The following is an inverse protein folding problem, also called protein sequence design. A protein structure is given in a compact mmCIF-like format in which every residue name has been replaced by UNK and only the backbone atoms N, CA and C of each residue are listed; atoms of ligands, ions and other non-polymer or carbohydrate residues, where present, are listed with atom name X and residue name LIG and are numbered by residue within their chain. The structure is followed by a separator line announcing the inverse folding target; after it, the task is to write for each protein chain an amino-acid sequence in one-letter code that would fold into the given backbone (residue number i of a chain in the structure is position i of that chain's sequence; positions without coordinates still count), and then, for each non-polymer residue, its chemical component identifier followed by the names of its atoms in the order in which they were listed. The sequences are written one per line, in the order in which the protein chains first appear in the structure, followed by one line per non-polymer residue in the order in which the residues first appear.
data_IF_269036875702
#
_entry.id   IF_269036875702
#
_cell.length_a   1.000
_cell.length_b   1.000
_cell.length_c   1.000
_cell.angle_alpha   90.00
_cell.angle_beta   90.00
_cell.angle_gamma   90.00
#
_symmetry.space_group_name_H-M   'P 1'
#
loop_
_entity.id
_entity.type
_entity.pdbx_description
1 polymer ?
#
# COMPACT_ATOMS: atom_id res chain seq x y z
N UNK A 1 47.70 -38.25 -0.74
CA UNK A 1 47.26 -37.33 -0.03
C UNK A 1 47.04 -36.23 -2.11
N UNK A 2 46.45 -36.35 -2.75
CA UNK A 2 46.02 -35.67 -4.29
C UNK A 2 45.39 -36.73 -4.70
N UNK A 3 43.59 -36.38 -3.59
CA UNK A 3 42.18 -36.37 -3.97
C UNK A 3 41.26 -36.43 -3.47
N UNK A 4 40.49 -35.08 -3.14
CA UNK A 4 39.52 -34.41 -2.21
C UNK A 4 39.87 -32.69 -2.60
N UNK A 5 39.82 -32.04 -3.91
CA UNK A 5 39.78 -31.41 -3.69
C UNK A 5 39.22 -30.92 -4.99
N UNK A 6 37.85 -31.48 -5.72
CA UNK A 6 37.48 -31.15 -6.85
C UNK A 6 36.09 -31.08 -7.32
N UNK A 7 35.84 -31.09 -5.57
CA UNK A 7 33.76 -31.46 -5.43
C UNK A 7 33.00 -30.38 -5.09
N UNK A 8 33.68 -29.32 -4.36
CA UNK A 8 33.54 -27.78 -4.16
C UNK A 8 34.04 -26.85 -5.00
N UNK A 9 34.55 -26.63 -6.15
CA UNK A 9 34.38 -25.71 -6.69
C UNK A 9 32.84 -26.00 -7.89
N UNK A 10 32.44 -27.12 -8.00
CA UNK A 10 31.42 -27.07 -8.98
C UNK A 10 30.35 -26.49 -8.80
N UNK A 11 30.11 -25.88 -7.50
CA UNK A 11 28.61 -25.61 -7.31
C UNK A 11 28.38 -24.34 -7.05
N UNK A 12 30.13 -23.32 -7.40
CA UNK A 12 30.14 -22.23 -7.03
C UNK A 12 30.38 -21.20 -8.76
N UNK A 13 30.22 -22.20 -10.03
CA UNK A 13 30.43 -21.58 -11.61
C UNK A 13 29.05 -21.87 -12.47
N UNK A 14 28.19 -22.01 -11.68
CA UNK A 14 26.73 -22.23 -12.62
C UNK A 14 25.62 -21.44 -12.72
N UNK A 15 25.70 -20.62 -11.85
CA UNK A 15 24.73 -19.58 -12.21
C UNK A 15 25.04 -17.73 -12.12
N UNK A 16 26.19 -17.44 -13.34
CA UNK A 16 26.18 -16.65 -13.90
C UNK A 16 25.68 -16.87 -15.42
N UNK A 17 24.12 -16.87 -15.19
CA UNK A 17 23.29 -16.28 -16.39
C UNK A 17 22.28 -15.12 -15.60
N UNK A 18 22.40 -14.35 -16.12
CA UNK A 18 21.50 -13.35 -15.96
C UNK A 18 20.48 -14.13 -15.53
N UNK A 19 19.66 -13.46 -14.49
CA UNK A 19 19.00 -14.34 -13.99
C UNK A 19 17.76 -12.98 -14.50
N UNK A 20 16.96 -13.45 -15.75
CA UNK A 20 16.01 -12.29 -16.28
C UNK A 20 15.18 -11.52 -15.38
N UNK A 21 15.15 -11.39 -13.54
CA UNK A 21 14.76 -10.90 -13.14
C UNK A 21 15.90 -9.66 -12.26
N UNK A 22 16.83 -9.94 -12.68
CA UNK A 22 17.79 -8.79 -12.40
C UNK A 22 17.66 -7.50 -13.02
N UNK A 23 17.34 -7.66 -14.78
CA UNK A 23 17.24 -6.40 -15.52
C UNK A 23 15.74 -6.58 -15.67
N UNK A 24 14.80 -7.00 -15.07
CA UNK A 24 13.10 -6.46 -14.99
C UNK A 24 12.78 -5.52 -14.27
N UNK A 25 11.29 -4.73 -14.13
CA UNK A 25 11.21 -4.16 -13.02
C UNK A 25 10.58 -5.43 -12.15
N UNK A 26 11.00 -4.93 -11.00
CA UNK A 26 10.63 -5.86 -9.65
C UNK A 26 9.52 -4.75 -8.73
N UNK A 27 8.42 -5.00 -8.92
CA UNK A 27 7.31 -4.10 -8.20
C UNK A 27 7.41 -4.71 -6.58
N UNK A 28 7.73 -4.11 -5.74
CA UNK A 28 7.88 -4.51 -4.39
C UNK A 28 6.60 -4.78 -3.91
N UNK A 29 5.54 -3.67 -3.71
CA UNK A 29 4.21 -3.57 -3.64
C UNK A 29 3.29 -2.36 -4.64
N UNK A 30 2.01 -2.76 -4.61
CA UNK A 30 1.15 -1.95 -5.33
C UNK A 30 -0.22 -1.62 -4.27
N UNK A 31 -0.22 -0.06 -4.39
CA UNK A 31 -1.61 0.23 -3.21
C UNK A 31 -2.04 0.79 -4.24
N UNK A 32 -3.88 1.01 -4.26
CA UNK A 32 -4.81 1.68 -5.02
C UNK A 32 -5.40 2.54 -3.37
N UNK A 33 -5.68 3.89 -3.77
CA UNK A 33 -6.29 5.01 -2.83
C UNK A 33 -8.19 4.22 -2.83
N UNK A 34 -8.32 3.59 -3.79
CA UNK A 34 -10.12 2.59 -4.09
C UNK A 34 -9.70 1.82 -5.54
N UNK A 35 -10.20 1.26 -5.43
CA UNK A 35 -10.63 -0.42 -6.80
C UNK A 35 -12.49 -0.08 -7.02
N UNK A 36 -12.48 -0.21 -8.24
CA UNK A 36 -14.00 -0.45 -8.22
C UNK A 36 -14.40 -2.33 -8.41
N UNK A 37 -14.86 -2.78 -8.38
CA UNK A 37 -14.75 -4.04 -8.19
C UNK A 37 -14.78 -4.50 -9.35
N UNK A 38 -13.71 -5.92 -8.59
CA UNK A 38 -12.82 -6.79 -9.99
C UNK A 38 -11.60 -5.97 -10.96
N UNK A 39 -11.46 -4.16 -10.36
CA UNK A 39 -10.38 -3.98 -10.82
C UNK A 39 -9.47 -3.29 -10.08
N UNK A 40 -8.69 -4.51 -9.71
CA UNK A 40 -7.21 -4.51 -8.38
C UNK A 40 -5.96 -3.66 -9.40
N UNK A 41 -5.43 -2.55 -8.67
CA UNK A 41 -4.47 -2.03 -8.95
C UNK A 41 -3.53 -2.88 -10.19
N UNK A 42 -3.10 -4.03 -9.08
CA UNK A 42 -1.78 -4.94 -10.22
C UNK A 42 -2.04 -4.98 -11.88
N UNK A 43 -3.70 -4.91 -11.91
CA UNK A 43 -4.18 -5.13 -13.15
C UNK A 43 -3.52 -4.74 -14.62
N UNK A 44 -2.89 -3.42 -14.11
CA UNK A 44 -2.00 -2.55 -15.14
C UNK A 44 -1.01 -3.05 -15.57
N UNK A 45 -0.60 -4.23 -15.07
CA UNK A 45 0.69 -5.54 -15.88
C UNK A 45 -0.07 -6.55 -16.12
N UNK A 46 -1.25 -6.54 -16.59
CA UNK A 46 -2.10 -8.10 -16.83
C UNK A 46 -2.84 -7.48 -18.22
N UNK A 47 -2.55 -8.29 -19.00
CA UNK A 47 -3.00 -8.53 -20.54
C UNK A 47 -4.58 -8.29 -20.16
N UNK A 48 -5.10 -7.91 -21.51
CA UNK A 48 -6.80 -7.62 -20.76
C UNK A 48 -7.16 -7.15 -20.13
N UNK A 49 -6.53 -6.91 -18.84
CA UNK A 49 -7.45 -6.31 -17.59
C UNK A 49 -6.64 -4.65 -17.39
N UNK A 50 -7.77 -3.80 -16.27
CA UNK A 50 -7.28 -2.75 -16.21
C UNK A 50 -7.46 -2.55 -14.68
N UNK A 51 -7.08 -1.63 -13.85
CA UNK A 51 -7.59 -0.44 -12.50
C UNK A 51 -8.43 0.34 -13.17
N UNK A 52 -9.63 0.10 -12.34
CA UNK A 52 -10.05 1.57 -12.21
C UNK A 52 -10.49 2.31 -10.96
N UNK A 53 -10.27 3.55 -10.37
CA UNK A 53 -10.38 4.33 -9.54
C UNK A 53 -12.05 4.07 -9.18
N UNK A 54 -12.33 4.24 -7.87
CA UNK A 54 -14.20 4.51 -7.49
C UNK A 54 -14.28 5.84 -7.79
N UNK A 55 -13.26 6.63 -7.15
CA UNK A 55 -13.62 8.33 -7.74
C UNK A 55 -11.99 9.10 -8.58
N UNK A 56 -12.57 10.29 -8.33
CA UNK A 56 -12.15 11.23 -9.36
C UNK A 56 -10.19 11.66 -8.73
N UNK A 57 -10.46 11.61 -7.08
CA UNK A 57 -9.33 11.48 -6.79
C UNK A 57 -8.55 10.84 -5.91
N UNK A 58 -8.52 9.38 -6.57
CA UNK A 58 -8.25 8.12 -6.39
C UNK A 58 -6.91 7.79 -7.47
N UNK A 59 -5.88 7.31 -7.03
CA UNK A 59 -4.80 6.60 -8.00
C UNK A 59 -4.20 5.69 -7.42
N UNK A 60 -3.31 5.05 -8.32
CA UNK A 60 -2.33 4.14 -7.67
C UNK A 60 -1.28 4.49 -7.40
N UNK A 61 -0.13 4.25 -6.53
CA UNK A 61 0.99 4.01 -5.82
C UNK A 61 1.94 2.55 -6.11
N UNK A 62 2.61 2.85 -7.15
CA UNK A 62 3.45 1.73 -6.88
C UNK A 62 5.18 1.72 -6.59
N UNK A 63 5.38 0.70 -5.73
CA UNK A 63 6.49 0.63 -4.79
C UNK A 63 7.84 -0.39 -5.80
N UNK A 64 8.72 0.24 -6.06
CA UNK A 64 9.86 -0.16 -6.34
C UNK A 64 10.91 -1.57 -5.58
N UNK A 65 11.38 -2.45 -6.27
CA UNK A 65 12.44 -3.52 -5.24
C UNK A 65 13.74 -3.64 -6.57
N UNK A 66 14.86 -3.36 -6.09
CA UNK A 66 15.86 -3.86 -6.65
C UNK A 66 15.88 -5.23 -7.28
N UNK A 67 15.43 -5.76 -8.82
CA UNK A 67 15.96 -6.28 -9.34
C UNK A 67 17.23 -7.01 -9.16
N UNK A 68 18.13 -6.41 -9.30
CA UNK A 68 19.71 -7.02 -8.89
C UNK A 68 19.68 -7.62 -7.70
N UNK A 69 18.89 -7.30 -6.60
CA UNK A 69 19.08 -7.19 -5.55
C UNK A 69 17.82 -8.57 -4.50
N UNK A 70 17.20 -9.23 -5.62
CA UNK A 70 15.57 -9.84 -5.82
C UNK A 70 16.02 -10.53 -4.96
N UNK A 71 17.00 -11.61 -4.97
CA UNK A 71 17.37 -12.69 -4.58
C UNK A 71 18.34 -13.02 -2.85
N UNK A 72 18.31 -11.33 -2.45
CA UNK A 72 19.33 -11.15 -0.93
C UNK A 72 18.15 -11.23 -0.18
N UNK A 73 18.82 -11.89 0.98
CA UNK A 73 18.22 -11.72 2.14
C UNK A 73 18.49 -10.17 3.10
N UNK A 74 17.21 -9.91 3.98
CA UNK A 74 17.75 -8.78 4.82
C UNK A 74 16.97 -7.47 3.77
N UNK A 75 17.26 -6.77 4.50
CA UNK A 75 16.40 -5.05 4.38
C UNK A 75 16.45 -4.97 2.57
N UNK A 76 15.00 -4.64 2.11
CA UNK A 76 15.18 -4.70 0.22
C UNK A 76 15.72 -3.33 0.13
N UNK A 77 15.80 -3.13 -1.32
CA UNK A 77 16.59 -1.66 -2.07
C UNK A 77 15.17 -1.37 -2.43
N UNK A 78 14.81 -0.51 -2.64
CA UNK A 78 13.06 0.33 -2.98
C UNK A 78 13.78 0.99 -4.16
N UNK A 79 14.10 0.28 -5.32
CA UNK A 79 14.47 0.78 -6.24
C UNK A 79 14.36 0.47 -7.72
N UNK A 80 13.77 1.12 -8.98
CA UNK A 80 13.62 0.35 -10.37
C UNK A 80 14.78 1.24 -11.05
N UNK A 81 15.07 0.54 -12.13
CA UNK A 81 15.65 1.14 -13.44
C UNK A 81 15.31 1.18 -14.70
N UNK A 82 14.67 2.49 -15.18
CA UNK A 82 14.25 2.74 -16.73
C UNK A 82 14.50 3.93 -16.73
N UNK A 83 14.32 4.52 -17.99
CA UNK A 83 14.28 5.78 -18.49
C UNK A 83 13.41 6.25 -19.72
N UNK A 84 12.26 5.56 -20.24
CA UNK A 84 10.55 5.77 -19.93
C UNK A 84 9.75 4.99 -19.92
N UNK A 85 8.65 5.57 -19.82
CA UNK A 85 7.72 4.74 -19.05
C UNK A 85 6.26 5.33 -20.37
N UNK A 86 5.49 4.13 -20.53
CA UNK A 86 3.94 4.68 -21.24
C UNK A 86 2.89 4.02 -20.54
N UNK A 87 2.05 5.04 -20.21
CA UNK A 87 0.69 4.67 -19.85
C UNK A 87 -0.31 4.93 -20.54
N UNK A 88 -1.45 3.49 -20.49
CA UNK A 88 -2.67 3.48 -21.45
C UNK A 88 -3.68 3.59 -20.58
N UNK A 89 -4.64 4.15 -20.58
CA UNK A 89 -5.73 4.48 -20.50
C UNK A 89 -7.11 3.75 -20.65
N UNK A 90 -8.31 3.57 -19.88
CA UNK A 90 -9.32 2.44 -20.56
C UNK A 90 -10.06 3.45 -21.28
N UNK A 91 -10.02 4.81 -20.74
CA UNK A 91 -11.18 5.25 -21.95
C UNK A 91 -9.89 6.55 -22.71
N UNK A 92 -9.70 6.61 -24.01
CA UNK A 92 -8.73 7.41 -24.37
C UNK A 92 -9.09 9.20 -24.05
N UNK A 93 -9.30 9.40 -23.76
CA UNK A 93 -9.84 10.80 -23.11
C UNK A 93 -9.04 11.24 -21.71
N UNK A 94 -8.90 12.63 -21.72
CA UNK A 94 -8.14 13.15 -20.19
C UNK A 94 -7.01 12.38 -20.39
N UNK A 95 -6.45 12.76 -19.01
CA UNK A 95 -5.06 12.62 -18.63
C UNK A 95 -5.04 11.57 -17.87
N UNK A 96 -3.42 11.59 -16.63
CA UNK A 96 -2.85 10.93 -16.01
C UNK A 96 -1.83 11.59 -15.49
N UNK A 97 -1.98 11.99 -14.04
CA UNK A 97 -0.78 12.71 -13.48
C UNK A 97 0.09 11.92 -13.04
N UNK A 98 1.68 12.15 -13.47
CA UNK A 98 2.72 11.41 -12.82
C UNK A 98 3.17 11.79 -12.11
N UNK A 99 3.34 11.27 -10.59
CA UNK A 99 4.45 11.73 -9.67
C UNK A 99 5.60 10.33 -9.76
N UNK A 100 6.79 11.19 -8.99
CA UNK A 100 7.86 10.50 -9.30
C UNK A 100 8.46 10.71 -7.90
N UNK A 101 8.80 9.87 -7.21
CA UNK A 101 9.99 10.08 -5.65
C UNK A 101 9.00 11.01 -5.18
N UNK A 102 7.62 11.39 -5.24
CA UNK A 102 6.78 12.07 -4.04
C UNK A 102 6.37 13.38 -5.44
N UNK A 103 7.47 13.94 -6.21
CA UNK A 103 7.20 14.89 -7.16
C UNK A 103 6.67 14.44 -8.14
N UNK A 104 5.73 15.87 -8.46
CA UNK A 104 5.02 15.71 -9.64
C UNK A 104 6.00 16.11 -11.07
N UNK A 105 5.45 14.91 -12.01
CA UNK A 105 6.70 15.17 -13.17
C UNK A 105 6.19 15.51 -14.35
N UNK A 106 4.97 14.96 -14.73
CA UNK A 106 3.98 15.59 -15.77
C UNK A 106 2.71 14.79 -16.39
N UNK A 107 2.09 15.41 -17.01
CA UNK A 107 0.72 14.72 -17.36
C UNK A 107 1.01 13.41 -18.52
N UNK A 108 0.18 12.49 -18.41
CA UNK A 108 0.21 11.46 -19.57
C UNK A 108 -1.31 11.74 -20.28
N UNK A 109 -1.27 12.34 -21.53
CA UNK A 109 -2.41 12.25 -22.60
C UNK A 109 -2.88 10.77 -23.13
N UNK A 110 -4.07 10.72 -22.58
CA UNK A 110 -4.71 9.58 -22.19
C UNK A 110 -4.69 8.74 -23.95
N UNK A 111 -5.03 10.11 -24.93
CA UNK A 111 -4.80 9.77 -26.63
C UNK A 111 -3.40 9.15 -27.12
N UNK A 112 -2.57 9.56 -26.46
CA UNK A 112 -1.04 8.89 -26.72
C UNK A 112 -0.68 7.79 -25.99
N UNK A 113 -0.60 6.75 -26.70
CA UNK A 113 0.17 5.39 -26.33
C UNK A 113 2.05 5.26 -26.15
N UNK A 114 2.53 6.48 -26.51
CA UNK A 114 3.71 6.63 -26.95
C UNK A 114 4.77 6.74 -25.48
N UNK A 115 5.61 5.98 -25.24
CA UNK A 115 6.45 6.08 -24.02
C UNK A 115 7.32 7.55 -23.97
N UNK A 116 7.06 8.15 -22.73
CA UNK A 116 7.78 9.55 -22.90
C UNK A 116 9.24 9.17 -21.81
N UNK A 117 10.31 9.75 -21.85
CA UNK A 117 11.42 9.65 -21.46
C UNK A 117 11.33 10.44 -20.37
N UNK A 118 11.65 9.83 -19.28
CA UNK A 118 12.14 10.58 -18.13
C UNK A 118 13.77 10.87 -17.21
N UNK A 119 14.02 11.24 -16.52
CA UNK A 119 15.51 11.64 -15.72
C UNK A 119 14.95 10.44 -15.05
N UNK A 120 15.81 9.68 -14.53
CA UNK A 120 16.47 8.75 -13.62
C UNK A 120 17.41 8.20 -13.30
N UNK A 121 17.91 8.35 -11.65
CA UNK A 121 19.28 7.37 -11.17
C UNK A 121 18.82 6.16 -10.59
N UNK A 122 17.52 5.50 -10.90
CA UNK A 122 16.98 4.63 -9.99
C UNK A 122 15.61 5.71 -9.43
N UNK A 123 14.38 4.91 -9.64
CA UNK A 123 12.75 5.35 -8.97
C UNK A 123 12.76 4.53 -8.26
N UNK A 124 12.05 5.11 -6.69
CA UNK A 124 11.84 4.27 -5.89
C UNK A 124 10.19 4.26 -5.72
N UNK A 125 9.38 5.11 -6.37
CA UNK A 125 7.79 5.01 -6.33
C UNK A 125 7.53 6.36 -7.23
N UNK A 126 6.49 5.55 -7.56
CA UNK A 126 5.43 6.39 -8.70
C UNK A 126 4.46 6.71 -7.96
N UNK A 127 3.38 7.53 -8.32
CA UNK A 127 1.86 7.74 -8.12
C UNK A 127 1.27 7.97 -9.37
N UNK A 128 1.00 7.60 -9.68
CA UNK A 128 -0.59 7.85 -10.64
C UNK A 128 -2.01 8.00 -10.49
N UNK A 129 -2.43 9.41 -10.83
CA UNK A 129 -3.73 9.74 -10.80
C UNK A 129 -4.50 9.80 -11.82
N UNK A 130 -5.08 9.75 -12.43
CA UNK A 130 -6.41 9.53 -13.77
C UNK A 130 -7.07 10.70 -13.13
N UNK A 131 -7.62 11.31 -14.47
CA UNK A 131 -8.40 12.74 -14.57
C UNK A 131 -9.87 11.93 -14.62
N UNK A 132 -10.68 12.05 -13.89
CA UNK A 132 -12.32 11.72 -14.42
C UNK A 132 -12.71 10.59 -13.82
N UNK A 133 -11.68 9.82 -12.88
CA UNK A 133 -11.91 8.12 -12.74
C UNK A 133 -12.07 7.56 -14.04
N UNK A 134 -11.06 8.37 -15.11
CA UNK A 134 -10.64 6.95 -15.87
C UNK A 134 -9.60 6.18 -15.68
N UNK A 135 -9.83 5.06 -15.95
CA UNK A 135 -9.14 3.90 -15.63
C UNK A 135 -8.21 3.59 -16.05
N UNK A 136 -6.42 2.96 -15.70
CA UNK A 136 -5.52 3.03 -16.59
C UNK A 136 -5.51 1.17 -16.58
N UNK A 137 -5.37 1.43 -18.04
CA UNK A 137 -5.03 -0.43 -18.65
C UNK A 137 -3.99 -0.98 -18.46
N UNK A 138 -2.69 0.07 -18.70
CA UNK A 138 -1.37 -0.54 -18.51
C UNK A 138 -0.54 0.05 -18.39
N UNK A 139 0.48 0.30 -17.68
CA UNK A 139 1.98 0.72 -17.39
C UNK A 139 2.75 0.03 -18.03
N UNK A 140 3.91 0.08 -18.58
CA UNK A 140 5.08 -0.27 -18.98
C UNK A 140 6.37 0.27 -18.50
N UNK A 141 7.51 -0.07 -18.44
CA UNK A 141 8.36 0.41 -18.21
C UNK A 141 9.51 0.08 -19.35
N UNK A 142 10.71 0.96 -20.12
CA UNK A 142 11.21 0.72 -21.01
C UNK A 142 12.85 1.52 -20.61
N UNK A 143 14.10 0.43 -20.93
CA UNK A 143 15.22 1.09 -20.95
C UNK A 143 16.00 0.99 -22.41
N UNK A 144 16.09 2.32 -22.78
CA UNK A 144 16.78 2.59 -24.17
C UNK A 144 15.79 2.32 -25.27
N UNK A 145 14.38 2.15 -25.08
CA UNK A 145 13.67 1.91 -26.24
C UNK A 145 13.39 0.60 -26.57
N UNK A 146 14.16 -0.36 -25.08
CA UNK A 146 13.58 -2.07 -24.84
C UNK A 146 12.46 -2.06 -23.92
N UNK A 147 11.44 -2.57 -24.16
CA UNK A 147 10.31 -3.20 -22.72
C UNK A 147 10.62 -3.96 -22.07
N UNK A 148 11.28 -2.97 -20.65
CA UNK A 148 11.09 -4.18 -19.50
C UNK A 148 9.85 -5.16 -18.84
N UNK A 149 10.59 -6.60 -18.38
CA UNK A 149 9.57 -7.42 -18.31
C UNK A 149 9.30 -6.32 -17.14
N UNK A 150 7.73 -6.87 -16.28
CA UNK A 150 7.05 -6.53 -14.64
C UNK A 150 6.82 -7.42 -13.89
N UNK A 151 7.46 -7.79 -13.25
CA UNK A 151 7.24 -8.62 -11.94
C UNK A 151 6.46 -8.53 -10.84
N UNK A 152 5.76 -8.93 -10.01
CA UNK A 152 4.92 -8.30 -9.17
C UNK A 152 4.53 -9.29 -8.16
N UNK A 153 4.03 -8.97 -7.19
CA UNK A 153 3.18 -10.25 -6.13
C UNK A 153 2.08 -10.29 -7.35
N UNK A 154 2.12 -12.32 -7.28
CA UNK A 154 0.75 -12.46 -7.79
C UNK A 154 -0.37 -12.11 -7.29
N UNK A 155 -1.72 -11.42 -7.43
CA UNK A 155 -2.54 -11.99 -6.24
C UNK A 155 -3.19 -13.26 -6.61
N UNK A 156 -3.18 -13.97 -5.02
CA UNK A 156 -3.82 -15.59 -4.75
C UNK A 156 -4.71 -15.36 -3.88
N UNK A 157 -6.16 -15.57 -4.20
CA UNK A 157 -7.10 -15.61 -3.16
C UNK A 157 -7.04 -16.82 -2.23
N UNK A 158 -7.38 -16.06 -0.82
CA UNK A 158 -7.44 -16.40 0.09
C UNK A 158 -7.95 -16.34 1.67
N UNK A 159 -8.09 -16.08 2.81
CA UNK A 159 -8.71 -15.80 4.20
C UNK A 159 -7.28 -15.83 5.00
N UNK A 160 -7.26 -14.59 5.35
CA UNK A 160 -6.36 -14.26 6.29
C UNK A 160 -7.36 -14.18 7.86
N UNK A 161 -6.72 -14.63 8.42
CA UNK A 161 -7.15 -14.96 10.42
C UNK A 161 -5.94 -14.70 11.32
N UNK A 162 -6.39 -14.49 12.29
CA UNK A 162 -5.89 -14.10 13.15
C UNK A 162 -6.15 -13.96 14.54
N UNK A 163 -5.05 -14.43 15.74
CA UNK A 163 -6.30 -14.92 17.14
C UNK A 163 -6.61 -14.25 17.84
N UNK A 164 -5.93 -12.65 17.24
CA UNK A 164 -6.44 -11.70 17.89
C UNK A 164 -6.46 -10.63 17.24
N UNK A 165 -7.07 -9.16 17.15
CA UNK A 165 -6.97 -8.06 16.57
C UNK A 165 -7.32 -6.73 17.14
N UNK A 166 -6.74 -6.00 17.21
CA UNK A 166 -7.11 -4.56 18.01
C UNK A 166 -8.51 -4.06 16.61
N UNK A 167 -9.15 -3.19 17.33
CA UNK A 167 -10.59 -2.90 16.64
C UNK A 167 -9.96 -2.37 15.33
N UNK A 168 -10.16 -2.09 14.29
CA UNK A 168 -10.10 -1.47 13.02
C UNK A 168 -8.10 -1.52 12.91
N UNK A 169 -7.75 -2.69 13.06
CA UNK A 169 -6.58 -3.25 12.47
C UNK A 169 -6.13 -4.69 12.18
N UNK A 170 -7.33 -4.80 11.24
CA UNK A 170 -7.94 -6.52 10.56
C UNK A 170 -6.51 -7.04 10.13
N UNK A 171 -6.54 -8.86 10.36
CA UNK A 171 -5.68 -9.26 9.80
C UNK A 171 -5.34 -9.02 8.16
N UNK A 172 -6.00 -8.73 7.23
CA UNK A 172 -6.30 -9.16 5.74
C UNK A 172 -5.69 -7.42 5.90
N UNK A 173 -5.24 -6.65 6.57
CA UNK A 173 -4.24 -5.18 6.01
C UNK A 173 -2.72 -5.88 5.98
N UNK A 174 -2.35 -7.25 6.44
CA UNK A 174 -0.92 -7.12 6.45
C UNK A 174 -1.27 -7.70 4.45
N UNK A 175 -1.84 -7.45 4.04
CA UNK A 175 -1.83 -7.85 2.12
C UNK A 175 -2.84 -6.84 1.33
N UNK A 176 -2.45 -5.57 2.00
CA UNK A 176 -3.31 -4.21 1.49
C UNK A 176 -2.65 -4.04 0.28
N UNK A 177 -1.19 -4.15 0.95
CA UNK A 177 -0.26 -2.91 -0.21
C UNK A 177 0.14 -1.86 0.45
N UNK A 178 0.02 -1.63 1.65
CA UNK A 178 -0.13 -0.64 2.35
C UNK A 178 0.83 -0.43 3.53
N UNK A 179 2.01 0.15 3.57
CA UNK A 179 2.74 -0.08 5.58
C UNK A 179 2.00 1.01 5.98
N UNK A 180 0.90 2.07 5.82
CA UNK A 180 0.52 2.90 6.26
C UNK A 180 -0.86 2.13 7.23
N UNK A 181 -1.47 1.30 6.52
CA UNK A 181 -2.29 0.42 7.70
C UNK A 181 -1.36 -1.29 7.84
N UNK A 182 -1.97 -2.36 8.97
CA UNK A 182 -1.35 -2.72 9.61
C UNK A 182 -2.58 -3.82 10.37
N UNK A 183 -2.32 -5.02 10.48
CA UNK A 183 -2.40 -5.89 11.68
C UNK A 183 -1.88 -5.37 13.11
N UNK A 184 -2.65 -5.66 13.87
CA UNK A 184 -2.27 -5.48 15.71
C UNK A 184 -3.15 -6.19 15.95
N UNK A 185 -1.88 -6.87 17.22
CA UNK A 185 -3.05 -7.83 17.79
C UNK A 185 -3.49 -7.57 18.92
N UNK A 186 -4.57 -7.83 19.51
CA UNK A 186 -5.83 -7.56 20.15
C UNK A 186 -5.97 -8.04 21.82
N UNK A 187 -4.61 -8.69 22.27
CA UNK A 187 -4.32 -8.79 23.81
C UNK A 187 -3.93 -7.51 24.58
N UNK A 188 -4.38 -7.33 25.59
CA UNK A 188 -3.49 -6.97 26.95
C UNK A 188 -2.02 -6.81 27.03
N UNK A 189 -1.42 -7.94 26.39
CA UNK A 189 -0.09 -8.39 27.14
C UNK A 189 0.64 -7.68 25.76
N UNK A 190 2.33 -8.13 25.33
CA UNK A 190 3.11 -7.91 24.56
C UNK A 190 2.83 -8.35 23.05
N UNK A 191 1.72 -9.86 22.97
CA UNK A 191 1.35 -10.22 21.53
C UNK A 191 1.97 -11.66 21.58
N UNK A 192 2.93 -11.94 22.60
CA UNK A 192 3.50 -13.50 22.37
C UNK A 192 2.62 -14.51 23.10
N UNK A 193 2.89 -15.58 21.48
CA UNK A 193 1.50 -16.22 20.87
C UNK A 193 0.37 -16.12 20.21
N UNK A 194 0.37 -14.66 19.92
CA UNK A 194 -0.51 -14.30 19.26
C UNK A 194 -0.30 -14.56 17.63
N UNK A 195 -0.92 -15.13 16.79
CA UNK A 195 -0.70 -15.38 15.28
C UNK A 195 -1.59 -14.64 14.56
N UNK A 196 -1.28 -15.04 12.93
CA UNK A 196 -2.14 -15.17 11.85
C UNK A 196 -2.22 -15.68 11.37
N UNK A 197 -2.72 -16.22 10.31
CA UNK A 197 -2.59 -18.08 9.74
C UNK A 197 -3.23 -17.30 8.43
N UNK A 198 -2.79 -18.01 6.69
CA UNK A 198 -3.31 -17.96 5.79
C UNK A 198 -3.66 -19.28 5.35
N UNK A 199 -4.95 -19.17 5.04
CA UNK A 199 -6.00 -20.05 4.61
C UNK A 199 -5.43 -19.58 2.75
N UNK A 200 -5.53 -20.65 2.07
CA UNK A 200 -5.35 -20.26 0.19
C UNK A 200 -6.61 -21.07 -0.48
N UNK A 201 -6.59 -20.70 -1.74
CA UNK A 201 -7.83 -21.82 -2.58
C UNK A 201 -6.49 -22.40 -2.92
N UNK A 202 -5.44 -22.43 -3.26
CA UNK A 202 -4.55 -23.06 -4.30
C UNK A 202 -3.46 -23.25 -3.47
N UNK A 203 -2.84 -24.09 -3.80
CA UNK A 203 -1.66 -24.93 -3.09
C UNK A 203 -0.38 -24.07 -4.04
N UNK A 204 0.71 -23.51 -2.66
CA UNK A 204 1.88 -22.75 -3.30
C UNK A 204 2.66 -23.61 -2.24
N UNK A 205 4.18 -23.53 -3.22
CA UNK A 205 5.12 -23.73 -2.22
C UNK A 205 5.65 -22.43 -1.73
N UNK A 206 5.79 -22.31 -0.42
CA UNK A 206 6.08 -20.60 0.37
C UNK A 206 7.61 -21.10 0.97
N UNK A 207 8.59 -21.02 0.32
CA UNK A 207 9.88 -20.29 0.53
C UNK A 207 10.60 -19.72 1.13
N UNK A 208 9.74 -18.94 1.26
CA UNK A 208 9.91 -17.44 2.20
C UNK A 208 8.84 -16.39 2.62
N UNK A 209 9.09 -15.11 3.34
CA UNK A 209 8.48 -13.57 3.29
C UNK A 209 9.41 -12.22 3.12
N UNK A 210 8.85 -11.66 2.56
CA UNK A 210 9.01 -10.50 2.77
C UNK A 210 8.56 -9.58 3.75
N UNK A 211 8.55 -8.89 4.90
CA UNK A 211 8.25 -8.50 5.92
C UNK A 211 8.32 -6.74 6.23
N UNK A 212 6.85 -6.00 6.37
CA UNK A 212 7.70 -4.63 6.80
C UNK A 212 6.99 -4.57 8.31
N UNK A 213 8.31 -4.94 9.47
CA UNK A 213 7.57 -5.17 10.44
C UNK A 213 7.34 -3.99 11.56
N UNK A 214 6.30 -3.89 12.75
CA UNK A 214 6.42 -2.74 13.11
C UNK A 214 5.08 -1.88 12.48
N UNK A 215 4.93 -0.79 13.23
CA UNK A 215 3.82 0.44 12.85
C UNK A 215 4.90 1.14 12.26
N UNK A 216 4.43 1.01 10.11
CA UNK A 216 5.24 2.19 9.24
C UNK A 216 4.32 3.17 8.81
N UNK A 217 3.19 3.36 9.67
CA UNK A 217 2.46 4.58 8.90
C UNK A 217 3.37 6.28 9.76
N UNK A 218 4.60 6.36 10.31
CA UNK A 218 4.73 6.72 10.57
C UNK A 218 6.06 6.74 11.53
N UNK A 219 7.79 7.24 11.19
CA UNK A 219 9.04 6.51 11.83
C UNK A 219 8.76 6.52 13.42
N UNK A 220 8.35 7.40 14.01
CA UNK A 220 8.18 7.10 15.55
C UNK A 220 7.21 6.49 16.13
N UNK A 221 6.22 6.15 15.22
CA UNK A 221 5.34 4.85 15.42
C UNK A 221 6.25 3.36 15.40
N UNK A 222 6.87 3.27 15.23
CA UNK A 222 7.57 1.84 14.84
C UNK A 222 8.06 1.93 16.03
N UNK A 223 9.05 2.93 17.23
CA UNK A 223 9.42 2.14 18.49
C UNK A 223 8.18 2.67 19.68
N UNK A 224 7.25 3.30 19.04
CA UNK A 224 6.41 4.08 19.78
C UNK A 224 5.28 2.07 20.48
N UNK A 225 5.47 1.56 19.02
CA UNK A 225 4.44 -0.07 18.97
C UNK A 225 5.25 -1.11 19.49
N UNK A 226 5.07 -2.25 19.60
CA UNK A 226 5.65 -3.70 19.67
C UNK A 226 6.04 -3.80 17.85
N UNK A 227 6.98 -5.15 18.26
CA UNK A 227 7.37 -5.28 16.74
C UNK A 227 7.93 -6.91 16.92
N UNK A 228 7.95 -7.71 16.06
CA UNK A 228 8.14 -8.57 15.91
C UNK A 228 9.55 -9.24 15.88
N UNK A 229 10.58 -9.75 16.75
CA UNK A 229 11.65 -10.47 16.55
C UNK A 229 12.18 -11.93 16.17
N UNK A 230 10.66 -12.60 16.57
CA UNK A 230 10.79 -14.10 16.33
C UNK A 230 9.61 -14.42 16.02
N UNK A 231 9.53 -15.56 14.70
CA UNK A 231 7.69 -16.08 14.37
C UNK A 231 8.40 -17.45 14.21
N UNK A 232 7.44 -18.26 14.40
CA UNK A 232 7.22 -20.03 14.41
C UNK A 232 6.42 -19.93 12.73
N UNK A 233 6.87 -20.13 11.74
CA UNK A 233 6.45 -20.42 10.85
C UNK A 233 5.94 -21.74 10.79
N UNK A 234 4.24 -22.51 10.45
CA UNK A 234 4.21 -23.81 10.13
C UNK A 234 2.76 -23.87 8.93
N UNK A 235 3.09 -25.32 7.87
CA UNK A 235 2.06 -25.95 7.73
C UNK A 235 1.23 -26.77 8.11
N UNK A 236 0.92 -26.79 9.38
CA UNK A 236 0.36 -28.34 10.39
C UNK A 236 1.60 -29.55 10.53
N UNK A 237 2.31 -29.79 9.23
CA UNK A 237 2.99 -30.88 9.18
C UNK A 237 4.40 -30.43 9.87
N UNK A 238 4.83 -29.25 9.17
CA UNK A 238 6.44 -29.05 9.73
C UNK A 238 6.54 -28.01 10.33
N UNK A 239 6.96 -27.21 11.10
CA UNK A 239 7.59 -26.08 11.50
C UNK A 239 8.97 -25.18 11.53
N UNK A 240 9.65 -24.17 11.35
CA UNK A 240 10.40 -23.52 12.27
C UNK A 240 10.54 -21.90 12.60
N UNK A 241 11.27 -21.77 13.42
CA UNK A 241 11.61 -20.17 13.62
C UNK A 241 12.38 -19.14 12.88
N UNK A 242 11.83 -18.13 12.31
CA UNK A 242 12.34 -17.29 11.18
C UNK A 242 12.67 -15.92 12.57
N UNK A 243 13.80 -15.02 11.95
CA UNK A 243 14.01 -13.88 13.09
C UNK A 243 14.08 -12.65 12.11
N UNK A 244 13.57 -12.11 13.01
CA UNK A 244 13.16 -10.40 12.12
C UNK A 244 14.13 -9.15 12.71
N UNK A 245 14.39 -8.83 11.94
CA UNK A 245 15.17 -8.03 12.20
C UNK A 245 14.50 -6.44 12.55
N UNK A 246 15.59 -5.43 13.91
CA UNK A 246 14.87 -4.25 13.95
C UNK A 246 15.19 -3.35 13.08
N UNK A 247 14.05 -3.30 11.98
CA UNK A 247 13.97 -2.63 10.49
C UNK A 247 13.01 -2.22 10.16
N UNK A 248 12.89 -1.03 10.12
CA UNK A 248 11.72 -0.14 9.16
C UNK A 248 11.68 -0.67 7.67
N UNK A 249 11.29 -0.42 6.50
CA UNK A 249 11.33 -1.13 5.70
C UNK A 249 10.94 -2.56 5.29
N UNK A 250 10.58 -2.88 3.67
CA UNK A 250 10.50 -4.58 3.85
C UNK A 250 12.27 -5.05 4.24
N UNK A 251 11.94 -6.64 4.91
CA UNK A 251 13.07 -7.22 5.04
C UNK A 251 12.16 -8.54 4.38
N UNK A 252 13.77 -9.08 3.25
CA UNK A 252 13.29 -10.42 2.68
C UNK A 252 14.10 -11.38 3.87
N UNK A 253 13.34 -12.50 4.09
CA UNK A 253 13.37 -13.52 4.86
C UNK A 253 13.16 -14.99 3.98
N UNK A 254 14.32 -15.53 3.96
CA UNK A 254 14.30 -16.94 3.19
C UNK A 254 14.07 -17.74 3.97
N UNK A 255 12.98 -19.21 4.00
CA UNK A 255 12.95 -20.13 4.97
C UNK A 255 13.90 -21.00 4.71
N UNK A 256 14.41 -21.96 5.80
CA UNK A 256 15.67 -22.96 6.13
C UNK A 256 14.74 -23.91 4.91
N UNK A 257 13.49 -24.08 4.81
CA UNK A 257 12.54 -25.58 3.69
C UNK A 257 11.61 -24.48 3.08
N UNK A 258 11.48 -24.94 2.30
CA UNK A 258 10.46 -24.38 1.82
C UNK A 258 8.94 -25.35 2.04
N UNK A 259 8.07 -24.69 2.82
CA UNK A 259 6.41 -25.19 3.06
C UNK A 259 5.18 -24.78 1.61
N UNK A 260 5.03 -26.97 1.36
CA UNK A 260 3.94 -27.05 0.98
C UNK A 260 2.78 -26.87 1.38
N UNK A 261 1.84 -26.27 0.81
CA UNK A 261 0.26 -26.53 0.92
C UNK A 261 -0.56 -25.59 1.24
N UNK A 262 -1.18 -25.01 1.44
CA UNK A 262 -2.64 -24.00 1.40
C UNK A 262 -2.79 -23.20 2.67
N UNK A 263 -2.40 -23.65 3.43
CA UNK A 263 -2.69 -23.32 5.29
C UNK A 263 -1.28 -23.00 5.71
N UNK A 264 -0.60 -22.03 5.90
CA UNK A 264 0.45 -21.06 6.79
C UNK A 264 0.13 -20.13 7.67
N UNK A 265 0.56 -20.96 9.25
CA UNK A 265 0.45 -20.14 10.29
C UNK A 265 1.74 -19.48 10.72
N UNK A 266 1.71 -18.36 11.62
CA UNK A 266 2.62 -17.82 11.69
C UNK A 266 2.27 -16.95 12.77
N UNK A 267 3.51 -17.75 14.08
CA UNK A 267 3.09 -17.46 15.63
C UNK A 267 4.24 -16.31 16.13
N UNK A 268 4.06 -15.63 16.81
CA UNK A 268 4.86 -14.68 17.45
C UNK A 268 5.50 -15.11 18.68
N UNK A 269 6.52 -15.23 18.71
CA UNK A 269 7.31 -16.38 19.45
C UNK A 269 8.13 -14.96 20.60
N UNK A 270 8.62 -13.88 20.06
CA UNK A 270 9.41 -12.90 21.06
C UNK A 270 8.92 -11.48 19.95
N UNK A 271 8.65 -10.37 20.69
CA UNK A 271 8.62 -8.97 20.55
C UNK A 271 9.51 -8.20 21.41
N UNK A 272 9.89 -7.37 20.73
CA UNK A 272 10.64 -6.04 21.06
C UNK A 272 8.79 -5.10 21.15
N UNK A 273 9.10 -4.80 23.03
CA UNK A 273 8.55 -4.08 23.36
C UNK A 273 8.08 -2.59 23.18
N UNK A 274 6.98 -2.01 22.39
CA UNK A 274 7.14 -0.62 22.60
C UNK A 274 7.41 0.50 23.35
N UNK A 275 7.69 1.60 23.07
CA UNK A 275 7.98 2.64 24.56
C UNK A 275 6.87 2.74 24.86
N UNK A 276 5.29 3.08 23.71
CA UNK A 276 4.64 3.83 24.78
C UNK A 276 3.36 2.67 24.36
N UNK A 277 2.80 2.02 23.62
CA UNK A 277 1.93 1.11 23.74
C UNK A 277 3.05 -0.60 23.69
N UNK A 278 1.93 -1.49 24.13
CA UNK A 278 2.45 -2.73 24.42
C UNK A 278 2.02 -3.26 22.91
N UNK A 279 0.68 -3.05 22.02
CA UNK A 279 0.96 -3.48 20.96
C UNK A 279 1.85 -3.85 20.23
N UNK A 280 1.60 -5.42 19.53
CA UNK A 280 2.71 -5.57 18.79
C UNK A 280 1.99 -5.70 16.95
N UNK A 281 3.03 -4.98 15.87
CA UNK A 281 2.29 -4.58 15.20
C UNK A 281 2.94 -5.20 13.73
N UNK A 282 2.78 -5.36 12.68
CA UNK A 282 2.80 -5.61 11.64
C UNK A 282 2.22 -5.25 9.96
N UNK A 283 2.89 -4.07 9.56
CA UNK A 283 2.47 -3.37 8.64
C UNK A 283 1.86 -4.13 7.35
N UNK A 284 2.69 -5.05 6.97
CA UNK A 284 2.41 -5.43 5.30
C UNK A 284 3.16 -7.19 5.22
N UNK A 285 3.13 -7.78 4.49
CA UNK A 285 3.54 -9.00 4.16
C UNK A 285 3.35 -9.59 2.62
N UNK A 286 4.80 -9.46 2.07
CA UNK A 286 4.68 -10.79 0.29
C UNK A 286 5.02 -12.25 0.67
N UNK A 287 4.38 -12.67 0.00
CA UNK A 287 4.68 -14.30 0.07
C UNK A 287 6.08 -14.64 -0.91
N UNK A 288 6.72 -15.19 -0.85
CA UNK A 288 8.13 -15.31 -1.41
C UNK A 288 7.55 -17.30 -1.86
N UNK A 289 7.73 -17.12 -2.98
CA UNK A 289 7.52 -18.59 -3.62
C UNK A 289 8.76 -19.11 -4.47
N UNK A 290 9.35 -20.27 -4.93
CA UNK A 290 10.06 -20.76 -5.60
C UNK A 290 10.50 -19.77 -6.86
N UNK A 291 11.69 -19.49 -7.52
CA UNK A 291 12.50 -19.32 -8.74
C UNK A 291 11.74 -17.71 -8.78
N UNK A 292 11.76 -16.99 -6.74
CA UNK A 292 11.36 -15.83 -7.17
C UNK A 292 10.14 -15.07 -7.24
N UNK A 293 9.25 -16.16 -7.49
CA UNK A 293 7.64 -15.68 -7.08
C UNK A 293 7.13 -14.97 -6.25
N UNK A 294 6.40 -14.20 -6.30
CA UNK A 294 5.51 -13.27 -5.09
C UNK A 294 4.42 -13.66 -5.00
N UNK A 295 4.16 -13.16 -3.95
CA UNK A 295 2.40 -13.40 -4.15
C UNK A 295 1.78 -12.67 -2.79
N UNK A 296 0.56 -11.85 -3.45
CA UNK A 296 -0.19 -11.28 -1.89
C UNK A 296 -1.50 -11.59 -2.37
N UNK A 297 -1.92 -11.79 -1.18
CA UNK A 297 -2.88 -12.47 -0.24
C UNK A 297 -4.82 -11.58 -0.77
N UNK A 298 -5.46 -11.90 -1.93
CA UNK A 298 -6.60 -11.30 -1.77
C UNK A 298 -7.74 -11.87 -1.05
N UNK A 299 -8.12 -11.21 -0.30
CA UNK A 299 -8.53 -11.62 0.95
C UNK A 299 -10.25 -11.00 0.79
N UNK A 300 -10.77 -12.20 0.94
CA UNK A 300 -12.44 -12.06 0.96
C UNK A 300 -12.88 -10.86 1.82
N UNK A 301 -12.83 -11.15 3.49
CA UNK A 301 -13.35 -10.16 4.35
C UNK A 301 -12.88 -9.08 4.13
N UNK A 302 -12.00 -8.39 2.92
CA UNK A 302 -11.37 -6.87 2.65
C UNK A 302 -12.56 -6.20 1.96
N UNK A 303 -13.34 -7.62 0.85
CA UNK A 303 -14.73 -7.16 0.19
C UNK A 303 -16.01 -7.37 1.09
N UNK A 304 -16.08 -7.75 2.10
CA UNK A 304 -17.18 -7.67 3.16
C UNK A 304 -16.80 -6.57 3.60
N UNK A 305 -16.16 -6.18 4.36
CA UNK A 305 -15.69 -5.18 4.53
C UNK A 305 -16.71 -4.11 4.33
N UNK A 306 -16.06 -3.88 2.52
CA UNK A 306 -16.14 -2.72 2.20
C UNK A 306 -18.16 -2.88 1.89
N UNK A 307 -18.27 -3.90 1.80
CA UNK A 307 -19.69 -4.31 1.21
C UNK A 307 -20.89 -4.00 2.99
N UNK A 308 -20.18 -4.25 3.51
CA UNK A 308 -20.88 -3.64 5.10
C UNK A 308 -20.95 -2.04 5.43
N UNK A 309 -19.60 -1.62 5.33
CA UNK A 309 -19.97 0.00 5.26
C UNK A 309 -21.07 0.35 4.02
N UNK A 310 -20.98 0.26 3.16
CA UNK A 310 -21.66 0.81 1.90
C UNK A 310 -22.97 0.01 2.56
N UNK A 311 -23.56 -0.81 3.38
CA UNK A 311 -24.78 -1.57 3.86
C UNK A 311 -25.13 -0.40 4.67
N UNK A 312 -24.27 -0.39 5.69
CA UNK A 312 -24.96 0.54 7.26
C UNK A 312 -24.83 1.53 6.86
N UNK A 313 -23.90 2.85 5.10
CA UNK A 313 -24.41 3.72 4.93
C UNK A 313 -25.78 4.28 4.41
N UNK A 314 -26.08 2.86 4.20
CA UNK A 314 -27.48 3.10 2.64
C UNK A 314 -28.76 3.80 3.58
N UNK A 315 -29.24 4.70 3.06
CA UNK A 315 -30.70 4.94 3.51
C UNK A 315 -30.22 6.44 4.88
N UNK A 316 -28.82 6.50 4.94
CA UNK A 316 -28.09 7.55 5.49
C UNK A 316 -27.77 8.75 5.03
N UNK A 317 -27.59 9.82 5.62
CA UNK A 317 -26.92 11.04 5.07
C UNK A 317 -25.61 10.81 4.80
N UNK A 318 -25.17 9.64 4.89
CA UNK A 318 -23.60 9.43 4.04
C UNK A 318 -23.95 8.45 2.83
N UNK A 319 -25.15 8.17 2.16
CA UNK A 319 -25.29 7.07 1.27
C UNK A 319 -24.90 7.97 0.03
N UNK A 320 -25.21 9.25 -0.32
CA UNK A 320 -24.23 9.52 -1.03
C UNK A 320 -22.95 10.61 -1.17
N UNK A 321 -22.85 10.42 -0.23
CA UNK A 321 -21.07 10.80 0.22
C UNK A 321 -20.02 9.58 0.31
N UNK A 322 -20.26 8.66 0.80
CA UNK A 322 -18.91 7.56 0.61
C UNK A 322 -18.89 7.10 -0.46
N UNK A 323 -17.93 7.22 -1.01
CA UNK A 323 -17.15 6.48 -2.35
C UNK A 323 -17.79 7.81 -3.38
N UNK A 324 -17.55 8.88 -3.06
CA UNK A 324 -17.44 10.33 -3.80
C UNK A 324 -16.57 11.22 -3.35
N UNK A 325 -15.63 11.82 -4.57
CA UNK A 325 -14.75 12.82 -4.27
C UNK A 325 -16.15 13.75 -3.84
N UNK A 326 -15.49 14.94 -3.08
CA UNK A 326 -16.58 16.24 -2.77
C UNK A 326 -15.11 16.89 -2.78
N UNK A 327 -15.72 18.21 -3.90
CA UNK A 327 -14.68 19.29 -3.52
C UNK A 327 -15.58 20.12 -3.87
N UNK A 328 -15.06 21.21 -3.06
CA UNK A 328 -15.76 22.57 -2.05
C UNK A 328 -14.63 23.69 -1.97
N UNK A 329 -15.22 24.94 -2.01
CA UNK A 329 -14.42 25.68 -2.09
C UNK A 329 -15.02 26.59 -0.57
N UNK A 330 -13.73 26.69 0.33
CA UNK A 330 -14.08 27.50 1.26
C UNK A 330 -13.29 29.05 1.34
N UNK A 331 -14.09 29.80 2.64
CA UNK A 331 -13.91 31.21 2.81
C UNK A 331 -12.22 31.18 2.47
N UNK A 332 -11.23 30.62 2.48
CA UNK A 332 -9.96 31.10 2.64
C UNK A 332 -9.11 30.11 2.33
N UNK A 333 -9.32 29.39 0.69
CA UNK A 333 -9.20 28.23 -0.08
C UNK A 333 -9.76 26.88 -0.60
N UNK A 334 -9.27 25.97 -0.59
CA UNK A 334 -10.47 24.80 -1.45
C UNK A 334 -9.92 23.73 -0.40
N UNK A 335 -11.35 22.84 0.11
CA UNK A 335 -11.19 21.50 0.49
C UNK A 335 -11.52 20.76 -0.09
N UNK A 336 -10.98 19.49 -0.99
CA UNK A 336 -11.32 18.47 -1.63
C UNK A 336 -11.04 17.14 -0.46
N UNK A 337 -11.84 16.36 -0.53
CA UNK A 337 -12.14 15.22 0.22
C UNK A 337 -12.85 13.93 0.15
N UNK A 338 -12.32 12.59 0.40
CA UNK A 338 -13.25 11.38 0.00
C UNK A 338 -12.79 10.43 1.34
N UNK A 339 -14.00 9.41 1.38
CA UNK A 339 -14.75 8.86 2.62
C UNK A 339 -14.83 7.43 1.79
N UNK A 340 -13.60 6.59 1.80
CA UNK A 340 -14.16 5.34 1.02
C UNK A 340 -14.91 3.87 1.79
N UNK A 341 -15.64 2.95 1.17
CA UNK A 341 -16.12 1.97 1.72
C UNK A 341 -15.06 1.32 2.48
N UNK A 342 -13.79 0.58 1.74
CA UNK A 342 -12.42 0.04 2.39
C UNK A 342 -12.27 1.08 3.75
N UNK A 343 -12.81 1.87 4.29
CA UNK A 343 -12.51 2.60 5.53
C UNK A 343 -11.37 3.12 5.66
N UNK A 344 -10.93 4.22 4.42
CA UNK A 344 -9.62 4.96 4.43
C UNK A 344 -10.18 6.27 3.74
N UNK A 345 -9.65 7.31 4.10
CA UNK A 345 -9.99 9.13 3.96
C UNK A 345 -9.04 9.70 3.45
N UNK A 346 -9.44 10.65 2.82
CA UNK A 346 -8.62 11.99 2.48
C UNK A 346 -8.81 12.98 2.69
N UNK A 347 -8.96 13.84 3.51
CA UNK A 347 -8.92 15.62 3.44
C UNK A 347 -7.66 16.16 3.18
N UNK A 348 -7.54 16.81 1.76
CA UNK A 348 -6.85 17.76 1.32
C UNK A 348 -7.68 19.42 1.54
N UNK A 349 -6.53 20.13 2.45
CA UNK A 349 -6.80 21.40 2.23
C UNK A 349 -5.90 22.54 2.17
N UNK A 350 -6.29 23.15 0.74
CA UNK A 350 -5.18 24.46 0.28
C UNK A 350 -5.84 25.49 1.05
N UNK A 351 -5.21 25.94 1.85
CA UNK A 351 -5.46 27.44 2.08
C UNK A 351 -4.17 28.41 1.97
N UNK A 352 -4.51 29.91 1.74
CA UNK A 352 -3.60 30.95 1.22
C UNK A 352 -2.44 30.47 2.35
N UNK A 353 -2.74 30.18 3.82
CA UNK A 353 -1.96 30.13 4.60
C UNK A 353 -0.77 28.70 4.58
N UNK A 354 -1.91 27.83 4.19
CA UNK A 354 -1.19 26.48 4.49
C UNK A 354 -1.79 25.10 3.40
N UNK A 355 -1.36 24.79 3.00
CA UNK A 355 -1.36 23.22 2.23
C UNK A 355 -1.29 22.21 3.41
N UNK A 356 -2.41 21.22 3.47
CA UNK A 356 -2.43 20.18 4.47
C UNK A 356 -2.96 19.16 3.88
N UNK A 357 -2.64 18.02 3.90
CA UNK A 357 -3.01 16.86 3.77
C UNK A 357 -3.58 15.88 5.12
N UNK A 358 -4.90 15.56 5.15
CA UNK A 358 -4.90 14.76 6.77
C UNK A 358 -5.72 12.89 5.75
N UNK A 359 -5.28 11.96 5.90
CA UNK A 359 -5.43 11.05 5.33
C UNK A 359 -5.50 9.65 6.46
N UNK A 360 -5.95 8.79 6.25
CA UNK A 360 -5.99 7.50 7.43
C UNK A 360 -7.37 7.06 7.18
N UNK A 361 -7.78 5.73 8.33
CA UNK A 361 -8.78 5.37 8.39
C UNK A 361 -10.11 6.22 9.33
N UNK A 362 -11.43 6.06 8.39
CA UNK A 362 -12.32 6.15 9.70
C UNK A 362 -13.86 4.76 9.47
N UNK A 363 -14.23 4.97 10.94
CA UNK A 363 -15.43 4.23 11.21
C UNK A 363 -16.51 5.17 11.36
N UNK A 364 -17.57 4.19 11.13
CA UNK A 364 -18.98 4.33 11.31
C UNK A 364 -19.49 3.83 12.51
N UNK A 365 -19.40 5.25 13.40
CA UNK A 365 -20.12 4.95 14.94
C UNK A 365 -21.73 4.95 14.91
N UNK A 366 -22.05 5.86 14.02
CA UNK A 366 -23.72 6.29 14.32
C UNK A 366 -24.12 6.84 12.77
N UNK A 367 -25.45 6.77 11.95
CA UNK A 367 -25.93 7.36 11.43
C UNK A 367 -27.73 6.47 10.89
N UNK A 368 -28.63 8.39 10.47
CA UNK A 368 -29.84 7.98 10.18
C UNK A 368 -29.79 8.63 9.33
N UNK A 369 -30.84 9.53 8.53
CA UNK A 369 -31.22 10.71 7.41
C UNK A 369 -30.84 11.65 7.43
N UNK A 370 -30.61 12.11 8.60
CA UNK A 370 -30.15 13.06 9.07
C UNK A 370 -29.28 13.99 9.67
N UNK A 371 -28.34 13.06 10.31
CA UNK A 371 -26.88 12.91 11.09
C UNK A 371 -26.13 11.82 11.12
N UNK A 372 -24.73 12.14 11.17
CA UNK A 372 -24.38 10.99 11.07
C UNK A 372 -22.78 11.07 12.46
N UNK A 373 -22.22 10.05 13.19
CA UNK A 373 -21.21 10.21 13.61
C UNK A 373 -20.22 9.71 12.77
N UNK A 374 -19.08 9.88 13.08
CA UNK A 374 -17.96 8.78 12.26
C UNK A 374 -16.74 9.71 13.15
N UNK A 375 -15.50 8.38 13.36
CA UNK A 375 -14.44 8.51 13.99
C UNK A 375 -13.56 8.39 12.99
N UNK A 376 -12.59 9.68 12.67
CA UNK A 376 -11.64 9.60 11.77
C UNK A 376 -10.04 9.34 12.83
N UNK A 377 -8.88 8.66 12.31
CA UNK A 377 -7.80 8.83 12.49
C UNK A 377 -6.80 8.30 11.65
N UNK A 378 -5.39 9.20 11.79
CA UNK A 378 -4.10 8.76 10.75
C UNK A 378 -3.59 10.24 11.01
N UNK A 379 -2.82 10.43 9.80
CA UNK A 379 -1.68 11.51 9.76
C UNK A 379 -1.95 12.78 8.97
N UNK A 380 -1.68 13.95 9.89
CA UNK A 380 -2.09 15.37 9.22
C UNK A 380 -0.65 15.76 9.19
N UNK A 381 -0.67 15.86 7.64
CA UNK A 381 0.81 16.30 7.25
C UNK A 381 0.11 17.77 6.75
N UNK A 382 1.72 18.89 6.85
CA UNK A 382 1.64 19.87 6.26
C UNK A 382 2.97 19.77 5.03
N UNK A 383 2.35 20.46 3.98
CA UNK A 383 3.25 20.35 2.62
C UNK A 383 3.05 21.75 2.25
N UNK A 384 4.56 21.77 1.68
CA UNK A 384 4.96 23.16 1.09
C UNK A 384 4.94 22.60 -0.23
N UNK A 385 4.45 23.52 -1.49
CA UNK A 385 4.94 23.22 -2.52
C UNK A 385 6.15 24.45 -2.91
N UNK A 386 7.01 24.03 -3.68
CA UNK A 386 8.22 24.95 -4.01
C UNK A 386 8.35 24.86 -5.40
N UNK A 387 7.66 26.07 -6.08
CA UNK A 387 8.02 26.29 -7.65
C UNK A 387 9.74 26.30 -7.88
N UNK A 388 10.18 25.29 -8.69
CA UNK A 388 11.59 25.45 -9.12
C UNK A 388 11.71 26.34 -10.09
N UNK A 389 11.16 26.82 -10.76
CA UNK A 389 11.27 27.29 -12.30
C UNK A 389 9.96 28.81 -12.30
N UNK A 390 10.26 29.91 -12.48
CA UNK A 390 9.48 31.06 -12.40
C UNK A 390 9.17 31.25 -14.22
N UNK A 391 9.31 30.29 -15.06
CA UNK A 391 9.65 30.32 -15.89
C UNK A 391 8.28 28.98 -16.38
N UNK A 392 8.18 28.02 -15.84
CA UNK A 392 7.58 26.96 -16.02
C UNK A 392 6.48 26.62 -14.60
N UNK A 393 4.97 26.75 -15.24
CA UNK A 393 4.20 26.74 -14.21
C UNK A 393 3.84 25.69 -14.02
N UNK A 394 4.22 24.73 -14.23
CA UNK A 394 4.41 22.70 -13.90
C UNK A 394 5.48 22.39 -13.18
N UNK A 395 6.61 23.26 -13.22
CA UNK A 395 8.03 22.84 -12.19
C UNK A 395 7.87 23.13 -10.37
N UNK A 396 6.90 22.71 -9.77
CA UNK A 396 6.93 22.42 -8.63
C UNK A 396 7.31 20.94 -7.99
N UNK A 397 8.20 21.65 -6.80
CA UNK A 397 8.46 20.52 -5.92
C UNK A 397 7.51 20.06 -4.71
N UNK A 398 6.57 19.01 -4.53
CA UNK A 398 5.86 18.89 -3.00
C UNK A 398 6.40 18.71 -1.96
N UNK A 399 6.87 19.08 -0.84
CA UNK A 399 7.92 18.29 0.66
C UNK A 399 6.91 18.35 1.38
N UNK A 400 7.36 17.11 2.54
CA UNK A 400 6.54 17.35 3.73
C UNK A 400 6.90 17.77 4.70
N UNK A 401 6.50 19.09 5.27
CA UNK A 401 6.91 19.80 6.22
C UNK A 401 7.21 19.08 7.62
N UNK A 402 5.96 18.19 7.35
CA UNK A 402 5.64 17.84 9.16
C UNK A 402 4.76 17.23 9.05
N UNK A 403 4.92 16.38 9.87
CA UNK A 403 3.37 15.00 10.35
C UNK A 403 3.19 14.63 12.10
N UNK A 404 2.03 15.15 11.93
CA UNK A 404 1.31 14.11 13.14
C UNK A 404 0.24 13.46 13.33
N UNK A 405 0.30 12.44 14.02
CA UNK A 405 -0.48 11.36 14.58
C UNK A 405 -1.97 12.08 15.19
N UNK A 406 -3.30 11.79 14.51
CA UNK A 406 -4.51 12.76 15.03
C UNK A 406 -5.24 11.08 15.14
N UNK A 407 -6.47 11.99 15.95
CA UNK A 407 -7.77 11.16 15.91
C UNK A 407 -9.01 12.21 16.54
N UNK A 408 -10.03 12.17 15.62
CA UNK A 408 -11.32 13.46 15.95
C UNK A 408 -12.49 12.23 15.98
N UNK A 409 -13.64 12.80 16.15
CA UNK A 409 -14.86 12.30 16.02
C UNK A 409 -15.56 13.52 15.12
N UNK A 410 -16.41 13.03 14.12
CA UNK A 410 -17.40 14.19 13.25
C UNK A 410 -18.85 13.79 13.72
N UNK A 411 -19.31 15.35 13.93
CA UNK A 411 -20.74 14.94 13.49
C UNK A 411 -21.00 15.60 12.16
N UNK A 412 -22.01 15.05 11.32
CA UNK A 412 -21.86 15.14 10.11
C UNK A 412 -23.51 15.00 9.98
N UNK A 413 -24.16 16.77 9.04
CA UNK A 413 -25.43 17.06 9.00
C UNK A 413 -25.85 17.75 7.93
N UNK A 414 -26.84 18.08 7.54
CA UNK A 414 -26.91 18.44 6.20
C UNK A 414 -26.57 19.83 5.84
N UNK A 415 -26.04 20.98 4.75
CA UNK A 415 -25.43 22.01 5.18
C UNK A 415 -26.36 22.33 3.98
N UNK A 416 -26.83 23.85 3.46
CA UNK A 416 -27.19 24.49 2.33
C UNK A 416 -26.92 24.06 1.09
N UNK A 417 -25.31 23.69 0.87
CA UNK A 417 -24.80 23.24 -0.11
C UNK A 417 -24.42 21.87 0.08
N UNK A 418 -24.48 21.27 0.48
CA UNK A 418 -23.95 20.09 0.76
C UNK A 418 -23.60 19.52 2.73
N UNK A 419 -22.82 19.06 3.09
CA UNK A 419 -22.56 18.43 4.38
C UNK A 419 -21.84 19.45 5.32
N UNK A 420 -22.21 19.84 6.26
CA UNK A 420 -21.25 20.07 7.36
C UNK A 420 -21.02 19.10 8.10
N UNK A 421 -19.46 19.13 8.36
CA UNK A 421 -18.93 18.07 8.97
C UNK A 421 -17.66 18.76 10.10
N UNK A 422 -18.48 18.41 11.40
CA UNK A 422 -17.86 19.52 12.63
C UNK A 422 -17.02 18.33 13.76
N UNK A 423 -15.79 18.14 13.59
CA UNK A 423 -14.98 17.74 15.02
C UNK A 423 -14.55 19.12 15.70
N UNK A 424 -13.15 18.17 16.69
CA UNK A 424 -12.36 19.16 17.29
C UNK A 424 -11.50 19.76 16.80
N UNK A 425 -10.94 19.11 15.47
CA UNK A 425 -9.87 19.30 14.71
C UNK A 425 -10.40 20.11 13.17
N UNK A 426 -11.29 19.06 13.06
CA UNK A 426 -11.94 19.32 11.96
C UNK A 426 -12.93 19.97 11.70
N UNK A 427 -13.26 21.08 10.78
CA UNK A 427 -14.47 21.95 10.48
C UNK A 427 -15.21 21.89 9.20
N UNK A 428 -15.74 21.53 8.83
CA UNK A 428 -16.30 21.61 7.15
C UNK A 428 -17.30 22.15 7.29
N UNK A 429 -17.64 23.24 6.57
CA UNK A 429 -18.91 23.45 6.69
C UNK A 429 -18.88 24.12 4.72
N UNK A 430 -20.45 24.04 4.08
CA UNK A 430 -20.16 24.99 2.73
C UNK A 430 -21.01 26.11 3.36
#
# INVERSE_FOLDING_TARGET
MKKIILTLLAFLVLFCRNNPIENSIVIERIQAASSADGTSPINVFISGKYWKPETSLDGITIFFSNGAKWNQAGKTDGRAFFNEIAIECQEKKGYVAFYKDGSYATNFDCTKETPQKIKSNGVHVIYLLPDSANGIKTVSFFQNGKKLDVLYPEPITGQVTASSTLPNYPAYSLFDGSIDFAWVEGVPTDGVGESFEIQLENEVGLSGIEIFNGYQRLDALFHKNGSVTDLLVSNDSESFSIKVADKQGGQRIFFPKTLSGKKFKFTIQKVRPGKTWKDTVIAEIILLGEKGKRFTVVDKNADEFKRSVLSKTKNTILSGFVNKAVFGDISDGRMDYVFRSNGSFVIWKDDISEKRVLDGNWVLLDANANEAKIKIFGRDHKVITQSLDSNSPYAETTEEKSTVIFGDTLTVKKSANGLQMVGKKIQISD
#
